data_IF_248077016643
#
_entry.id   IF_248077016643
#
_cell.length_a   1.000
_cell.length_b   1.000
_cell.length_c   1.000
_cell.angle_alpha   90.00
_cell.angle_beta   90.00
_cell.angle_gamma   90.00
#
_symmetry.space_group_name_H-M   'P 1'
#
loop_
_entity.id
_entity.type
_entity.pdbx_description
1 polymer ?
#
# COMPACT_ATOMS: atom_id res chain seq x y z
N UNK A 1 -36.42 7.37 9.35
CA UNK A 1 -35.49 7.87 8.25
C UNK A 1 -34.55 8.12 8.18
N UNK A 2 -33.59 6.54 7.97
CA UNK A 2 -32.26 6.85 8.31
C UNK A 2 -31.54 7.12 7.45
N UNK A 3 -30.52 8.41 6.99
CA UNK A 3 -29.83 8.82 5.63
C UNK A 3 -28.58 8.02 5.89
N UNK A 4 -28.60 7.55 4.36
CA UNK A 4 -27.61 6.68 4.16
C UNK A 4 -26.72 8.31 3.36
N UNK A 5 -25.32 7.40 4.11
CA UNK A 5 -24.26 8.72 3.67
C UNK A 5 -24.43 8.33 2.04
N UNK A 6 -24.07 10.29 1.43
CA UNK A 6 -23.53 10.40 -0.19
C UNK A 6 -22.27 9.74 -0.50
N UNK A 7 -21.78 8.94 0.62
CA UNK A 7 -20.15 8.51 -0.08
C UNK A 7 -20.47 7.54 -0.95
N UNK A 8 -21.39 6.71 -1.89
CA UNK A 8 -21.39 5.26 -2.45
C UNK A 8 -21.65 5.83 -3.98
N UNK A 9 -21.85 7.26 -4.74
CA UNK A 9 -22.04 7.12 -5.72
C UNK A 9 -21.07 7.09 -6.85
N UNK A 10 -19.44 6.42 -6.79
CA UNK A 10 -18.33 6.20 -7.23
C UNK A 10 -18.61 5.10 -8.30
N UNK A 11 -20.02 4.49 -8.27
CA UNK A 11 -20.40 3.59 -9.16
C UNK A 11 -19.44 2.19 -8.84
N UNK A 12 -18.81 1.66 -8.40
CA UNK A 12 -18.29 0.68 -7.64
C UNK A 12 -18.80 -0.36 -6.54
N UNK A 13 -20.00 0.00 -5.81
CA UNK A 13 -20.80 -0.29 -5.01
C UNK A 13 -22.43 -0.31 -5.48
N UNK A 14 -23.10 -1.27 -5.29
CA UNK A 14 -24.55 -1.69 -5.81
C UNK A 14 -25.28 -1.67 -4.67
N UNK A 15 -25.83 -0.51 -3.95
CA UNK A 15 -26.58 -0.48 -2.87
C UNK A 15 -27.60 -1.43 -2.87
N UNK A 16 -28.17 -2.03 -4.10
CA UNK A 16 -29.33 -2.63 -3.98
C UNK A 16 -29.28 -4.19 -3.45
N UNK A 17 -27.98 -4.78 -4.01
CA UNK A 17 -27.08 -5.86 -4.11
C UNK A 17 -26.02 -5.86 -2.85
N UNK A 18 -26.06 -4.72 -2.41
CA UNK A 18 -24.84 -4.93 -1.08
C UNK A 18 -23.39 -5.55 -1.95
N UNK A 19 -23.34 -5.60 -3.28
CA UNK A 19 -22.19 -6.18 -3.75
C UNK A 19 -21.60 -4.82 -4.53
N UNK A 20 -19.38 -5.50 -4.55
CA UNK A 20 -18.72 -4.49 -5.23
C UNK A 20 -19.07 -5.23 -6.86
N UNK A 21 -19.17 -3.97 -7.60
CA UNK A 21 -19.11 -4.78 -9.34
C UNK A 21 -18.08 -5.48 -9.62
N UNK A 22 -16.62 -5.46 -8.81
CA UNK A 22 -15.83 -6.63 -9.48
C UNK A 22 -15.40 -7.46 -8.13
N UNK A 23 -15.23 -8.48 -8.24
CA UNK A 23 -14.69 -9.91 -7.02
C UNK A 23 -12.97 -9.00 -7.15
N UNK A 24 -12.73 -9.02 -5.59
CA UNK A 24 -11.25 -8.62 -5.26
C UNK A 24 -10.67 -10.15 -4.80
N UNK A 25 -9.62 -10.67 -5.07
CA UNK A 25 -9.02 -12.05 -4.55
C UNK A 25 -8.14 -11.39 -3.47
N UNK A 26 -8.87 -11.45 -2.25
CA UNK A 26 -7.96 -11.28 -0.77
C UNK A 26 -6.75 -12.36 -0.92
N UNK A 27 -6.72 -13.86 -1.01
CA UNK A 27 -5.34 -14.44 -1.23
C UNK A 27 -4.96 -14.31 -1.82
N UNK A 28 -4.79 -13.38 -3.08
CA UNK A 28 -4.03 -13.35 -4.19
C UNK A 28 -3.19 -11.72 -3.49
N UNK A 29 -3.94 -10.90 -3.25
CA UNK A 29 -3.19 -9.75 -2.32
C UNK A 29 -2.52 -9.78 -1.32
N UNK A 30 -2.77 -11.04 -0.30
CA UNK A 30 -2.28 -11.63 0.64
C UNK A 30 -0.60 -12.55 0.13
N UNK A 31 -0.96 -12.52 -0.72
CA UNK A 31 0.13 -13.92 -1.18
C UNK A 31 1.13 -12.85 -1.78
N UNK A 32 0.88 -11.73 -2.53
CA UNK A 32 1.27 -9.85 -3.01
C UNK A 32 2.14 -9.36 -2.15
N UNK A 33 1.72 -9.04 -0.93
CA UNK A 33 1.95 -8.56 0.17
C UNK A 33 3.18 -9.07 0.97
N UNK A 34 2.82 -10.55 0.99
CA UNK A 34 3.82 -11.46 1.63
C UNK A 34 5.45 -11.04 0.59
N UNK A 35 5.19 -10.87 -0.03
CA UNK A 35 5.96 -11.03 -1.64
C UNK A 35 7.05 -9.36 -1.67
N UNK A 36 6.17 -8.43 -0.92
CA UNK A 36 6.45 -7.04 -0.78
C UNK A 36 7.12 -6.94 0.17
N UNK A 37 8.00 -7.69 0.60
CA UNK A 37 8.71 -7.46 1.71
C UNK A 37 9.93 -6.24 1.61
N UNK A 38 10.20 -5.57 2.56
CA UNK A 38 10.96 -4.45 2.21
C UNK A 38 12.66 -4.95 1.94
N UNK A 39 13.73 -5.46 1.32
CA UNK A 39 14.93 -5.69 1.44
C UNK A 39 15.48 -5.05 2.90
N UNK A 40 15.93 -6.90 3.19
CA UNK A 40 16.16 -7.02 4.75
C UNK A 40 17.59 -6.71 4.73
N UNK A 41 18.77 -6.95 3.32
CA UNK A 41 19.76 -6.48 3.26
C UNK A 41 20.59 -4.76 3.08
N UNK A 42 20.26 -4.47 4.05
CA UNK A 42 20.39 -2.80 3.67
C UNK A 42 21.64 -2.91 4.73
N UNK A 43 22.50 -4.02 5.14
CA UNK A 43 23.70 -4.03 6.22
C UNK A 43 24.69 -3.62 4.86
N UNK A 44 24.76 -4.73 3.97
CA UNK A 44 25.67 -3.93 2.78
C UNK A 44 25.83 -2.74 2.05
N UNK A 45 24.80 -2.18 1.93
CA UNK A 45 24.95 -0.90 2.11
C UNK A 45 25.35 0.56 2.72
N UNK A 46 25.24 0.28 4.14
CA UNK A 46 25.48 0.86 4.73
C UNK A 46 27.22 0.85 5.15
N UNK A 47 27.92 0.02 4.65
CA UNK A 47 29.07 -0.23 4.64
C UNK A 47 30.20 0.76 3.34
N UNK A 48 29.44 1.03 2.69
CA UNK A 48 29.14 1.40 1.13
C UNK A 48 28.97 3.00 1.06
N UNK A 49 27.92 3.81 1.99
CA UNK A 49 27.59 5.12 1.89
C UNK A 49 28.59 5.64 2.32
N UNK A 50 29.34 6.53 2.06
CA UNK A 50 29.82 7.33 2.81
C UNK A 50 29.34 8.41 3.03
N UNK A 51 28.16 8.90 3.51
CA UNK A 51 27.41 10.15 4.10
C UNK A 51 26.24 9.66 4.86
N UNK A 52 26.30 10.19 6.41
CA UNK A 52 25.02 9.77 7.39
C UNK A 52 23.74 9.91 6.89
N UNK A 53 23.50 10.98 5.85
CA UNK A 53 22.42 11.38 6.05
C UNK A 53 21.65 10.78 4.60
N UNK A 54 22.72 10.14 4.24
CA UNK A 54 21.55 8.96 2.95
C UNK A 54 21.56 7.62 3.73
N UNK A 55 22.11 7.36 4.61
CA UNK A 55 21.86 6.06 5.56
C UNK A 55 20.50 5.99 6.12
N UNK A 56 20.26 7.54 6.90
CA UNK A 56 19.11 7.43 7.68
C UNK A 56 17.69 7.55 6.56
N UNK A 57 18.46 8.89 5.61
CA UNK A 57 16.68 8.98 4.40
C UNK A 57 16.74 6.86 4.04
N UNK A 58 17.60 6.77 3.71
CA UNK A 58 17.22 4.64 3.28
C UNK A 58 16.75 4.47 4.47
N UNK A 59 16.88 4.37 5.63
CA UNK A 59 16.15 3.63 6.61
C UNK A 59 14.74 4.15 7.36
N UNK A 60 14.44 5.39 6.40
CA UNK A 60 13.02 6.31 6.52
C UNK A 60 12.69 5.83 5.88
N UNK A 61 12.85 5.41 4.61
CA UNK A 61 11.96 5.13 3.78
C UNK A 61 11.73 3.18 3.69
N UNK A 62 12.98 2.69 3.94
CA UNK A 62 12.33 0.97 4.53
C UNK A 62 11.26 1.20 5.59
N UNK A 63 11.83 1.90 6.66
CA UNK A 63 11.02 2.00 7.84
C UNK A 63 9.05 2.43 7.47
N UNK A 64 9.18 3.36 6.28
CA UNK A 64 7.57 3.94 6.08
C UNK A 64 7.06 2.73 4.76
N UNK A 65 7.87 1.91 4.18
CA UNK A 65 7.40 0.46 3.48
C UNK A 65 7.07 -0.23 4.16
N UNK A 66 7.99 -0.33 5.06
CA UNK A 66 7.49 -2.02 6.20
C UNK A 66 6.20 -1.47 6.68
N UNK A 67 6.05 -0.54 7.29
CA UNK A 67 4.75 0.03 7.93
C UNK A 67 3.28 0.14 6.94
N UNK A 68 3.69 0.98 5.96
CA UNK A 68 2.46 0.69 4.74
C UNK A 68 2.49 -0.12 4.55
N UNK A 69 3.26 -1.44 4.69
CA UNK A 69 2.70 -3.14 4.33
C UNK A 69 2.00 -3.70 5.16
N UNK A 70 2.27 -3.59 6.18
CA UNK A 70 2.19 -3.67 7.94
C UNK A 70 0.26 -3.43 7.81
N UNK A 71 -0.07 -2.00 7.15
CA UNK A 71 -1.07 -1.32 7.49
C UNK A 71 -2.18 -1.84 6.60
N UNK A 72 -1.46 -2.45 5.26
CA UNK A 72 -2.23 -3.25 3.86
C UNK A 72 -2.94 -4.69 4.61
N UNK A 73 -1.99 -5.23 5.05
CA UNK A 73 -1.97 -6.08 5.83
C UNK A 73 -3.27 -6.36 6.95
N UNK A 74 -3.44 -5.33 7.57
CA UNK A 74 -3.73 -5.40 8.82
C UNK A 74 -5.83 -4.39 7.73
N UNK A 75 -5.58 -4.04 6.99
CA UNK A 75 -6.70 -3.51 6.65
C UNK A 75 -7.30 -4.73 5.76
N UNK A 76 -6.35 -5.53 5.08
CA UNK A 76 -7.12 -6.76 4.13
C UNK A 76 -7.74 -7.89 5.46
N UNK A 77 -6.70 -8.01 6.44
CA UNK A 77 -7.54 -8.66 7.03
C UNK A 77 -8.15 -8.04 8.63
N UNK A 78 -8.73 -6.77 7.76
CA UNK A 78 -9.90 -6.36 8.79
C UNK A 78 -11.82 -6.63 8.99
N UNK A 79 -11.88 -7.11 9.78
CA UNK A 79 -13.35 -7.60 9.95
C UNK A 79 -14.59 -7.06 9.29
N UNK A 80 -14.39 -5.78 9.21
CA UNK A 80 -15.21 -4.62 8.34
C UNK A 80 -15.39 -5.00 6.58
N UNK A 81 -13.36 -5.09 6.56
CA UNK A 81 -13.29 -5.47 5.21
C UNK A 81 -13.33 -6.66 4.26
N UNK A 82 -12.99 -7.60 5.49
CA UNK A 82 -13.37 -9.15 5.02
C UNK A 82 -14.25 -9.33 4.82
N UNK A 83 -15.81 -9.02 5.79
CA UNK A 83 -17.21 -9.21 5.98
C UNK A 83 -17.46 -8.28 4.11
N UNK A 84 -16.97 -7.64 3.77
CA UNK A 84 -17.42 -6.51 2.18
C UNK A 84 -16.73 -7.34 1.27
N UNK A 85 -16.07 -7.79 1.15
CA UNK A 85 -15.14 -8.97 0.22
C UNK A 85 -15.56 -9.76 0.28
N UNK A 86 -16.30 -10.97 1.75
CA UNK A 86 -17.02 -12.24 1.42
C UNK A 86 -18.23 -11.77 1.32
N UNK A 87 -19.13 -10.41 1.06
CA UNK A 87 -20.41 -10.12 0.86
C UNK A 87 -21.15 -10.59 1.81
N UNK A 88 -20.76 -10.76 3.20
CA UNK A 88 -21.22 -11.15 4.68
C UNK A 88 -22.11 -10.15 4.86
N UNK A 89 -23.47 -10.43 4.65
CA UNK A 89 -24.25 -9.25 5.65
C UNK A 89 -25.50 -8.56 5.42
N UNK A 90 -26.17 -7.80 5.72
CA UNK A 90 -27.47 -6.98 5.25
C UNK A 90 -26.74 -5.77 4.32
N UNK A 91 -26.79 -5.72 2.80
CA UNK A 91 -26.78 -4.96 2.48
C UNK A 91 -26.36 -3.08 3.38
N UNK A 92 -27.29 -2.86 4.26
CA UNK A 92 -27.05 -1.80 5.25
C UNK A 92 -25.65 -1.62 5.75
N UNK A 93 -25.34 -3.06 6.36
CA UNK A 93 -24.35 -3.39 6.78
C UNK A 93 -23.04 -3.35 6.01
N UNK A 94 -23.31 -3.60 4.36
CA UNK A 94 -21.73 -3.79 3.46
C UNK A 94 -21.78 -2.40 3.15
N UNK A 95 -22.92 -1.56 2.90
CA UNK A 95 -23.03 -0.23 2.75
C UNK A 95 -21.74 0.77 3.51
N UNK A 96 -22.01 0.57 5.22
CA UNK A 96 -21.75 0.98 5.71
C UNK A 96 -20.03 0.71 5.85
N UNK A 97 -19.61 -0.51 6.29
CA UNK A 97 -18.42 -1.48 6.12
C UNK A 97 -17.93 -0.55 4.54
N UNK A 98 -18.10 -0.69 3.43
CA UNK A 98 -17.87 -0.03 2.18
C UNK A 98 -17.36 1.78 2.32
N UNK A 99 -18.37 2.21 2.79
CA UNK A 99 -17.78 3.57 3.45
C UNK A 99 -16.39 3.77 3.80
N UNK A 100 -16.52 3.12 5.19
CA UNK A 100 -15.28 2.86 6.11
C UNK A 100 -14.03 2.69 5.45
N UNK A 101 -14.00 1.27 4.69
CA UNK A 101 -13.10 0.73 3.79
C UNK A 101 -12.90 1.53 3.26
N UNK A 102 -13.34 2.46 2.09
CA UNK A 102 -13.27 3.55 1.05
C UNK A 102 -12.21 4.52 1.77
N UNK A 103 -12.64 5.27 3.23
CA UNK A 103 -11.56 6.12 3.70
C UNK A 103 -10.30 5.48 4.38
N UNK A 104 -10.60 4.35 4.72
CA UNK A 104 -9.11 3.74 4.93
C UNK A 104 -7.73 3.54 3.36
N UNK A 105 -8.54 2.91 2.20
CA UNK A 105 -8.06 2.90 1.72
C UNK A 105 -7.51 4.16 0.94
N UNK A 106 -7.92 5.44 0.80
CA UNK A 106 -7.77 6.53 0.39
C UNK A 106 -6.35 6.90 1.39
N UNK A 107 -6.88 6.62 2.88
CA UNK A 107 -5.11 6.81 3.82
C UNK A 107 -4.10 6.45 3.61
N UNK A 108 -4.77 4.42 3.00
CA UNK A 108 -3.55 3.68 2.37
C UNK A 108 -2.57 4.02 0.76
N UNK A 109 -3.37 4.83 -0.29
CA UNK A 109 -3.22 5.71 -1.16
C UNK A 109 -2.19 7.29 -0.75
N UNK A 110 -2.48 7.48 -0.02
CA UNK A 110 -1.61 9.07 0.83
C UNK A 110 -0.16 8.05 1.13
N UNK A 111 -0.26 6.97 1.98
CA UNK A 111 1.13 6.30 2.58
C UNK A 111 1.96 6.20 1.64
N UNK A 112 0.92 5.09 0.33
CA UNK A 112 1.86 4.63 -0.73
C UNK A 112 2.26 6.02 -1.23
N UNK A 113 1.68 7.26 -1.32
CA UNK A 113 2.05 8.74 -2.35
C UNK A 113 3.56 8.93 -1.96
N UNK A 114 3.55 9.05 -0.27
CA UNK A 114 4.61 9.70 0.07
C UNK A 114 5.33 8.45 0.29
N UNK A 115 5.18 7.29 0.12
CA UNK A 115 6.24 6.17 0.19
C UNK A 115 7.45 6.88 -1.08
N UNK A 116 5.99 7.06 -2.90
CA UNK A 116 6.71 7.02 -3.98
C UNK A 116 7.74 9.03 -3.71
N UNK A 117 7.03 9.29 -3.60
CA UNK A 117 8.23 10.64 -3.09
C UNK A 117 9.37 10.36 -2.71
N UNK A 118 9.86 9.70 -1.23
CA UNK A 118 10.56 9.74 -0.75
C UNK A 118 11.67 8.63 -1.48
N UNK A 119 11.06 7.39 -2.50
CA UNK A 119 12.05 6.68 -3.47
C UNK A 119 12.59 7.69 -4.28
N UNK A 120 11.49 8.97 -4.93
CA UNK A 120 12.18 9.80 -6.02
C UNK A 120 12.81 10.33 -5.64
N UNK A 121 12.88 11.14 -4.75
CA UNK A 121 14.16 11.86 -3.76
C UNK A 121 15.07 11.03 -3.86
N UNK A 122 15.16 9.77 -3.31
CA UNK A 122 16.20 9.29 -3.29
C UNK A 122 17.27 8.82 -4.63
N UNK A 123 16.05 8.17 -6.08
CA UNK A 123 16.65 8.18 -7.45
C UNK A 123 17.10 9.76 -8.14
N UNK A 124 16.59 10.28 -7.62
CA UNK A 124 17.18 11.85 -7.52
C UNK A 124 18.66 12.19 -7.35
N UNK A 125 18.49 11.53 -6.49
CA UNK A 125 20.13 11.72 -5.97
C UNK A 125 21.07 10.68 -6.33
N UNK A 126 20.71 10.09 -6.97
CA UNK A 126 21.41 8.42 -7.27
C UNK A 126 22.12 8.77 -8.24
N UNK A 127 23.85 9.28 -8.30
CA UNK A 127 24.71 9.20 -9.48
C UNK A 127 24.69 7.95 -10.06
N UNK A 128 24.56 7.51 -11.54
CA UNK A 128 25.03 6.05 -11.88
C UNK A 128 26.56 6.32 -12.34
N UNK A 129 27.83 5.29 -12.13
CA UNK A 129 28.78 4.95 -12.27
C UNK A 129 30.01 5.84 -10.76
N UNK A 130 28.99 6.54 -10.16
CA UNK A 130 29.43 7.55 -9.05
C UNK A 130 29.15 6.33 -7.62
N UNK A 131 28.13 6.31 -7.54
CA UNK A 131 26.70 5.76 -6.54
C UNK A 131 27.16 4.15 -7.00
N UNK A 132 27.20 3.38 -5.99
CA UNK A 132 27.94 1.46 -5.88
C UNK A 132 26.36 1.36 -6.85
N UNK A 133 26.79 -0.07 -7.09
CA UNK A 133 25.49 -0.43 -8.36
C UNK A 133 24.45 -1.41 -7.48
N UNK A 134 24.72 -1.61 -6.12
CA UNK A 134 23.92 -2.05 -4.92
C UNK A 134 22.86 -0.97 -4.50
N UNK A 135 23.44 0.30 -4.55
CA UNK A 135 21.99 1.33 -4.24
C UNK A 135 20.87 1.60 -5.46
N UNK A 136 21.70 1.27 -6.53
CA UNK A 136 20.66 1.18 -7.96
C UNK A 136 19.35 0.08 -7.69
N UNK A 137 20.29 -0.72 -7.68
CA UNK A 137 19.46 -2.24 -7.47
C UNK A 137 18.20 -2.14 -6.12
N UNK A 138 18.83 -1.24 -4.72
CA UNK A 138 17.81 -1.05 -3.94
C UNK A 138 16.99 -0.13 -4.46
N UNK A 139 17.34 0.80 -5.07
CA UNK A 139 15.93 2.05 -5.83
C UNK A 139 14.99 1.25 -6.25
N UNK A 140 15.55 0.23 -7.28
CA UNK A 140 14.76 -0.72 -8.55
C UNK A 140 13.70 -1.72 -7.59
N UNK A 141 14.66 -2.34 -6.78
CA UNK A 141 13.39 -2.75 -5.52
C UNK A 141 12.28 -1.86 -4.89
N UNK A 142 12.86 -0.78 -4.53
CA UNK A 142 11.72 0.07 -3.49
C UNK A 142 10.77 0.08 -4.50
N UNK A 143 10.90 0.35 -5.65
CA UNK A 143 10.34 1.28 -6.74
C UNK A 143 8.94 0.01 -7.22
N UNK A 144 9.69 -1.26 -7.28
CA UNK A 144 8.64 -2.31 -7.60
C UNK A 144 7.90 -2.97 -6.13
N UNK A 145 8.47 -2.54 -5.10
CA UNK A 145 7.11 -2.78 -4.42
C UNK A 145 6.51 -1.09 -4.12
N UNK A 146 6.75 -0.19 -3.78
CA UNK A 146 5.91 0.81 -3.92
C UNK A 146 5.11 0.33 -5.37
N UNK A 147 4.63 0.20 -6.04
CA UNK A 147 3.88 0.19 -7.80
C UNK A 147 3.60 -0.88 -7.19
N UNK A 148 3.62 -2.44 -6.33
CA UNK A 148 2.84 -3.39 -5.68
C UNK A 148 1.79 -2.85 -5.36
N UNK A 149 2.25 -1.91 -3.76
CA UNK A 149 1.67 -1.48 -2.93
C UNK A 149 0.70 -0.78 -3.72
N UNK A 150 0.66 0.24 -4.12
CA UNK A 150 -0.36 1.35 -5.40
C UNK A 150 -1.31 0.25 -6.23
N UNK A 151 -0.47 -0.97 -6.94
CA UNK A 151 -1.77 -1.57 -7.62
C UNK A 151 -2.98 -2.25 -6.71
N UNK A 152 -2.38 -3.09 -5.26
CA UNK A 152 -3.39 -3.14 -4.47
C UNK A 152 -4.00 -2.72 -4.02
N UNK A 153 -3.59 -0.78 -3.78
CA UNK A 153 -5.06 0.40 -3.45
C UNK A 153 -5.53 0.58 -3.80
N UNK A 154 -5.10 0.53 -5.40
CA UNK A 154 -6.07 0.62 -6.84
C UNK A 154 -7.20 -0.78 -7.26
N UNK A 155 -7.00 -1.73 -6.41
CA UNK A 155 -7.94 -2.99 -6.44
C UNK A 155 -9.07 -2.38 -5.58
N UNK A 156 -9.39 -1.49 -5.12
CA UNK A 156 -10.71 -1.04 -3.80
C UNK A 156 -11.09 0.17 -4.14
#
# INVERSE_FOLDING_TARGET
MSRVPRSVEDGQFDIQTGSLNESIDTQAIMDQLERLTAPADVAVLYETLPESWRQDNIQRILARLAATTSDMEHFVQNPQTARLLSREGPPEQLQRDYAVTKERVNTLKMKVDMAKEDIKELTDMYIPGVDGDALGDLIEKLKIQVQGLEAICNSF
#
